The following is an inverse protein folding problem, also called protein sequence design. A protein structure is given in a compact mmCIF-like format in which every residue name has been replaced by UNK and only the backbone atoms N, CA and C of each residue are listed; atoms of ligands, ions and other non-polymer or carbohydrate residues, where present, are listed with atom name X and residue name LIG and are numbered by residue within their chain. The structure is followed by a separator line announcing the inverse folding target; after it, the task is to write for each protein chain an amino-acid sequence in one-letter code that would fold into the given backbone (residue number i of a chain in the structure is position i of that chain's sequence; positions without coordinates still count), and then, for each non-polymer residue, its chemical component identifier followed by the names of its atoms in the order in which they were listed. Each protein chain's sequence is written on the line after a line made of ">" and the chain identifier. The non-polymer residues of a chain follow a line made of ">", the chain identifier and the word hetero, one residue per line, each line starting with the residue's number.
data_IF_236786348301
#
_entry.id   IF_236786348301
#
_cell.length_a   1.000
_cell.length_b   1.000
_cell.length_c   1.000
_cell.angle_alpha   90.00
_cell.angle_beta   90.00
_cell.angle_gamma   90.00
#
_symmetry.space_group_name_H-M   'P 1'
#
loop_
_entity.id
_entity.type
_entity.pdbx_description
1 polymer ?
#
# COMPACT_ATOMS: atom_id res chain seq x y z
N UNK A 1 -49.57 35.64 -18.19
CA UNK A 1 -50.71 35.61 -17.69
C UNK A 1 -50.76 34.62 -16.98
N UNK A 2 -51.89 34.07 -16.09
CA UNK A 2 -51.82 32.82 -15.05
C UNK A 2 -52.02 31.68 -16.06
N UNK A 3 -51.51 30.52 -15.06
CA UNK A 3 -52.10 29.88 -13.74
C UNK A 3 -51.25 28.96 -13.04
N UNK A 4 -51.66 28.79 -11.35
CA UNK A 4 -51.05 28.68 -10.23
C UNK A 4 -52.24 26.80 -10.66
N UNK A 5 -51.19 25.68 -9.69
CA UNK A 5 -52.13 24.62 -9.83
C UNK A 5 -51.41 23.67 -8.57
N UNK A 6 -51.60 24.56 -6.87
CA UNK A 6 -51.69 23.27 -5.78
C UNK A 6 -53.03 23.12 -5.86
N UNK A 7 -53.24 21.81 -5.21
CA UNK A 7 -54.55 21.56 -4.47
C UNK A 7 -53.91 20.60 -3.53
N UNK A 8 -53.78 20.80 -2.19
CA UNK A 8 -54.34 20.01 -0.90
C UNK A 8 -53.68 18.75 -0.43
N UNK A 9 -53.08 18.63 1.08
CA UNK A 9 -53.69 18.25 2.07
C UNK A 9 -54.34 16.87 2.44
N UNK A 10 -54.58 16.57 3.00
CA UNK A 10 -54.32 16.49 4.39
C UNK A 10 -54.20 15.11 5.58
N UNK A 11 -53.04 15.21 6.74
CA UNK A 11 -52.88 13.93 7.38
C UNK A 11 -54.47 13.56 8.86
N UNK A 12 -54.32 12.89 9.15
CA UNK A 12 -54.53 13.27 10.02
C UNK A 12 -54.09 11.58 11.17
N UNK A 13 -53.52 11.94 12.06
CA UNK A 13 -53.06 10.82 13.04
C UNK A 13 -54.01 10.73 14.29
N UNK A 14 -53.69 10.12 15.79
CA UNK A 14 -53.11 8.30 15.75
C UNK A 14 -54.19 7.85 16.74
N UNK A 15 -53.84 6.45 16.99
CA UNK A 15 -54.85 5.89 17.57
C UNK A 15 -53.57 4.86 18.65
N UNK A 16 -53.60 5.11 19.71
CA UNK A 16 -52.64 4.24 20.84
C UNK A 16 -53.53 3.07 21.01
N UNK A 17 -52.43 2.46 21.90
CA UNK A 17 -52.89 1.25 23.25
C UNK A 17 -52.61 0.00 23.25
N UNK A 18 -51.63 -1.12 24.17
CA UNK A 18 -52.01 -2.24 24.25
C UNK A 18 -50.70 -2.85 24.45
N UNK A 19 -50.44 -2.97 25.76
CA UNK A 19 -49.27 -3.56 26.80
C UNK A 19 -49.45 -5.14 26.45
N UNK A 20 -48.50 -6.29 26.27
CA UNK A 20 -48.53 -7.13 27.49
C UNK A 20 -47.16 -7.37 27.36
N UNK A 21 -46.35 -7.98 28.20
CA UNK A 21 -45.27 -8.71 28.51
C UNK A 21 -46.01 -9.89 29.11
N UNK A 22 -45.22 -11.15 28.94
CA UNK A 22 -44.93 -11.80 30.26
C UNK A 22 -43.60 -12.90 30.13
N UNK A 23 -43.43 -12.91 31.08
CA UNK A 23 -41.70 -13.95 31.35
C UNK A 23 -41.90 -15.32 31.54
N UNK A 24 -40.45 -16.11 30.80
CA UNK A 24 -39.57 -17.22 31.49
C UNK A 24 -40.67 -18.28 31.40
N UNK A 25 -39.70 -19.58 30.79
CA UNK A 25 -38.81 -20.75 31.30
C UNK A 25 -37.97 -21.22 30.36
N UNK A 26 -37.18 -21.94 31.00
CA UNK A 26 -35.66 -22.53 30.57
C UNK A 26 -36.07 -23.48 30.15
N UNK A 27 -35.26 -24.60 28.99
CA UNK A 27 -34.68 -25.80 29.45
C UNK A 27 -32.89 -25.37 29.19
N UNK A 28 -32.43 -26.12 30.48
CA UNK A 28 -30.73 -26.37 30.88
C UNK A 28 -30.93 -27.40 29.83
N UNK A 29 -29.72 -27.65 28.97
CA UNK A 29 -28.53 -28.43 28.66
C UNK A 29 -27.33 -28.03 28.65
N UNK A 30 -26.82 -28.64 30.02
CA UNK A 30 -25.22 -28.59 29.91
C UNK A 30 -24.83 -29.32 28.81
N UNK A 31 -24.15 -28.55 28.33
CA UNK A 31 -22.78 -29.06 27.44
C UNK A 31 -21.32 -28.56 27.74
N UNK A 32 -20.37 -29.28 27.45
CA UNK A 32 -19.01 -28.90 28.49
C UNK A 32 -18.42 -28.39 27.35
N UNK A 33 -17.49 -27.43 27.92
CA UNK A 33 -16.00 -26.75 27.11
C UNK A 33 -15.48 -27.38 26.43
N UNK A 34 -15.03 -27.31 24.86
CA UNK A 34 -13.60 -28.20 24.36
C UNK A 34 -13.20 -26.50 24.76
N UNK A 35 -11.92 -26.72 25.56
CA UNK A 35 -10.78 -26.23 25.98
C UNK A 35 -10.05 -26.22 24.34
N UNK A 36 -9.77 -24.99 23.72
CA UNK A 36 -9.03 -25.40 22.57
C UNK A 36 -9.05 -23.93 21.82
N UNK A 37 -8.33 -22.85 22.32
CA UNK A 37 -7.80 -21.56 21.55
C UNK A 37 -7.33 -21.92 20.07
N UNK A 38 -7.35 -21.30 19.31
CA UNK A 38 -6.53 -20.27 18.43
C UNK A 38 -6.50 -19.24 18.51
N UNK A 39 -5.69 -18.73 19.27
CA UNK A 39 -5.31 -17.37 19.71
C UNK A 39 -4.50 -16.98 17.99
N UNK A 40 -4.99 -16.89 16.88
CA UNK A 40 -4.40 -16.54 15.52
C UNK A 40 -5.22 -15.69 15.00
N UNK A 41 -4.60 -14.17 15.94
CA UNK A 41 -5.35 -13.01 14.95
C UNK A 41 -5.36 -13.07 13.27
N UNK A 42 -6.10 -13.29 12.81
CA UNK A 42 -6.46 -13.91 11.32
C UNK A 42 -6.47 -11.98 10.91
N UNK A 43 -5.32 -11.31 10.20
CA UNK A 43 -5.78 -10.40 9.53
C UNK A 43 -6.47 -10.64 8.31
N UNK A 44 -8.07 -10.83 8.76
CA UNK A 44 -8.64 -10.71 7.86
C UNK A 44 -8.37 -10.14 6.18
N UNK A 45 -8.03 -10.85 4.90
CA UNK A 45 -7.49 -10.29 4.16
C UNK A 45 -8.67 -9.64 3.38
N UNK A 46 -9.57 -8.50 2.98
CA UNK A 46 -9.59 -7.87 2.03
C UNK A 46 -8.77 -8.12 0.87
N UNK A 47 -9.11 -8.80 -0.38
CA UNK A 47 -8.73 -8.88 -1.62
C UNK A 47 -8.45 -10.40 -1.68
N UNK A 48 -9.82 -11.17 -2.34
CA UNK A 48 -9.28 -12.49 -3.01
C UNK A 48 -8.18 -12.03 -4.27
N UNK A 49 -7.16 -12.55 -4.04
CA UNK A 49 -6.50 -13.10 -5.59
C UNK A 49 -6.20 -14.41 -6.30
N UNK A 50 -6.72 -14.13 -7.62
CA UNK A 50 -6.63 -15.06 -8.42
C UNK A 50 -5.26 -15.98 -8.27
N UNK A 51 -4.09 -15.67 -7.54
CA UNK A 51 -3.21 -16.03 -7.19
C UNK A 51 -2.50 -16.40 -5.63
N UNK A 52 -1.83 -17.38 -5.97
CA UNK A 52 -1.17 -17.10 -4.08
C UNK A 52 0.17 -16.31 -4.22
N UNK A 53 -0.23 -15.51 -2.61
CA UNK A 53 0.40 -14.80 -1.66
C UNK A 53 0.81 -15.20 -0.40
N UNK A 54 2.65 -15.60 -0.33
CA UNK A 54 2.53 -15.67 1.06
C UNK A 54 3.04 -14.62 1.69
N UNK A 55 2.87 -14.46 2.81
CA UNK A 55 3.71 -13.68 3.78
C UNK A 55 4.97 -14.19 5.10
N UNK A 56 5.17 -13.32 5.36
CA UNK A 56 6.87 -13.88 6.63
C UNK A 56 5.72 -14.12 7.41
N UNK A 57 6.58 -15.20 8.21
CA UNK A 57 6.13 -15.74 9.67
C UNK A 57 6.68 -14.48 10.41
N UNK A 58 6.05 -14.49 11.65
CA UNK A 58 6.41 -13.70 13.01
C UNK A 58 6.44 -14.25 14.28
N UNK A 59 6.00 -15.23 14.30
CA UNK A 59 5.59 -15.86 15.49
C UNK A 59 6.77 -15.57 16.23
N UNK A 60 7.95 -15.98 15.43
CA UNK A 60 9.44 -15.65 16.48
C UNK A 60 10.08 -14.21 16.95
N UNK A 61 9.43 -13.74 15.99
CA UNK A 61 9.86 -12.03 16.51
C UNK A 61 8.96 -11.79 17.31
N UNK A 62 7.54 -11.97 17.69
CA UNK A 62 6.45 -12.00 18.32
C UNK A 62 7.29 -12.48 20.00
N UNK A 63 7.84 -12.98 19.86
CA UNK A 63 8.26 -13.93 21.54
C UNK A 63 9.60 -12.60 21.70
N UNK A 64 9.87 -12.32 20.70
CA UNK A 64 11.24 -11.21 21.32
C UNK A 64 11.07 -9.78 22.29
N UNK A 65 11.43 -10.07 23.48
CA UNK A 65 11.49 -8.32 24.15
C UNK A 65 11.04 -6.88 23.72
N UNK A 66 12.29 -7.32 22.38
CA UNK A 66 12.55 -6.17 21.93
C UNK A 66 11.63 -5.78 20.35
N UNK A 67 11.24 -4.82 20.65
CA UNK A 67 10.05 -4.60 19.68
C UNK A 67 10.53 -4.63 18.38
N UNK A 68 11.71 -4.56 18.13
CA UNK A 68 11.92 -3.73 16.86
C UNK A 68 13.03 -4.85 16.35
N UNK A 69 12.95 -5.82 17.20
CA UNK A 69 14.18 -7.32 16.61
C UNK A 69 13.90 -8.23 15.07
N UNK A 70 12.86 -7.66 14.56
CA UNK A 70 12.60 -8.50 13.55
C UNK A 70 12.90 -7.60 12.64
N UNK A 71 13.12 -6.20 12.68
CA UNK A 71 13.96 -5.65 11.76
C UNK A 71 15.31 -5.86 11.51
N UNK A 72 15.63 -6.03 9.95
CA UNK A 72 17.08 -5.45 10.06
C UNK A 72 18.17 -4.70 10.44
N UNK A 73 19.01 -5.02 11.24
CA UNK A 73 20.35 -4.06 11.80
C UNK A 73 20.60 -3.11 11.30
N UNK A 74 20.46 -3.03 9.75
CA UNK A 74 21.16 -2.21 8.70
C UNK A 74 20.18 -0.76 8.53
N UNK A 75 18.93 -1.11 8.81
CA UNK A 75 17.63 -0.17 8.89
C UNK A 75 17.46 0.45 10.26
N UNK A 76 17.53 -0.25 11.39
CA UNK A 76 17.80 0.26 12.24
C UNK A 76 18.72 1.57 12.84
N UNK A 77 19.81 1.11 11.91
CA UNK A 77 21.09 2.20 12.41
C UNK A 77 21.17 3.01 11.76
N UNK A 78 20.13 3.28 10.35
CA UNK A 78 19.62 4.67 9.38
C UNK A 78 18.63 5.61 9.81
N UNK A 79 19.25 6.93 10.21
CA UNK A 79 18.42 8.21 10.27
C UNK A 79 18.39 9.11 9.20
N UNK A 80 17.41 10.42 9.40
CA UNK A 80 17.16 10.69 7.57
C UNK A 80 18.02 11.71 8.41
N UNK A 81 19.04 11.96 7.40
CA UNK A 81 19.62 13.42 6.75
C UNK A 81 18.69 15.01 6.63
N UNK A 82 17.25 14.71 6.73
CA UNK A 82 16.48 15.48 6.05
C UNK A 82 15.70 16.38 7.53
N UNK A 83 16.45 16.55 8.40
CA UNK A 83 16.09 16.79 9.98
C UNK A 83 16.14 18.80 9.75
N UNK A 84 16.02 19.39 9.00
CA UNK A 84 15.79 20.51 9.05
C UNK A 84 14.55 21.02 8.26
N UNK A 85 13.55 22.00 8.74
CA UNK A 85 12.34 21.93 7.33
C UNK A 85 12.75 22.92 6.14
N UNK A 86 14.12 23.93 6.14
CA UNK A 86 14.18 24.31 5.21
C UNK A 86 14.83 23.67 4.05
N UNK A 87 15.23 22.35 4.41
CA UNK A 87 15.48 21.28 3.40
C UNK A 87 14.23 20.79 2.35
N UNK A 88 13.23 20.95 3.39
CA UNK A 88 11.92 20.38 2.47
C UNK A 88 11.46 21.43 2.39
N UNK A 89 11.55 22.43 2.23
CA UNK A 89 10.61 23.93 1.53
C UNK A 89 10.55 23.34 -0.32
N UNK A 90 8.91 24.14 -0.42
CA UNK A 90 8.64 23.71 -1.14
C UNK A 90 8.06 22.05 -1.91
N UNK A 91 8.60 20.82 -0.97
CA UNK A 91 8.78 19.74 -1.29
C UNK A 91 6.95 19.08 -1.47
N UNK A 92 6.22 19.62 -0.40
CA UNK A 92 4.73 19.36 -0.47
C UNK A 92 4.06 19.50 -1.98
N UNK A 93 4.52 20.72 -2.52
CA UNK A 93 3.51 21.45 -3.88
C UNK A 93 4.59 20.49 -4.81
N UNK A 94 5.74 20.29 -5.11
CA UNK A 94 6.85 18.84 -6.01
C UNK A 94 6.07 17.50 -6.09
N UNK A 95 5.82 17.34 -4.37
CA UNK A 95 5.43 15.87 -4.91
C UNK A 95 3.73 15.48 -5.18
N UNK A 96 2.62 16.54 -4.28
CA UNK A 96 1.91 16.64 -4.89
C UNK A 96 0.82 16.93 -6.44
N UNK A 97 0.56 15.95 -7.16
CA UNK A 97 -0.12 15.81 -8.28
C UNK A 97 -1.40 17.51 -8.18
N UNK A 98 -1.16 18.07 -9.28
CA UNK A 98 -2.41 19.45 -9.60
C UNK A 98 -4.04 18.76 -8.78
N UNK A 99 -4.78 19.28 -8.05
CA UNK A 99 -5.78 18.91 -7.72
C UNK A 99 -6.21 19.25 -6.06
N UNK A 100 -7.69 18.83 -6.02
CA UNK A 100 -8.06 19.20 -4.28
C UNK A 100 -7.50 18.67 -3.36
N UNK A 101 -6.01 18.43 -3.68
CA UNK A 101 -5.52 17.14 -2.48
C UNK A 101 -4.26 18.19 -2.09
N UNK A 102 -3.94 17.84 -0.67
CA UNK A 102 -2.89 18.79 0.20
C UNK A 102 -2.52 17.86 1.04
N UNK A 103 -1.34 18.16 0.77
CA UNK A 103 -0.17 17.32 1.99
C UNK A 103 0.70 17.95 3.00
N UNK A 104 0.87 17.73 4.21
CA UNK A 104 2.06 18.38 4.88
C UNK A 104 3.03 17.33 4.96
N UNK A 105 4.21 18.49 5.27
CA UNK A 105 5.71 17.50 4.75
C UNK A 105 6.62 17.66 6.34
N UNK A 106 7.33 17.11 6.97
CA UNK A 106 7.69 17.73 7.91
C UNK A 106 9.30 16.62 7.95
N UNK A 107 10.23 17.49 8.48
CA UNK A 107 11.75 16.85 8.62
C UNK A 107 11.45 15.71 9.89
N UNK A 108 12.21 14.61 9.72
CA UNK A 108 12.64 13.57 10.84
C UNK A 108 12.91 14.45 12.02
N UNK A 109 12.89 13.98 13.01
CA UNK A 109 13.75 14.37 14.37
C UNK A 109 14.95 13.46 14.21
N UNK A 110 15.63 14.17 15.32
CA UNK A 110 17.04 13.12 15.34
C UNK A 110 17.25 12.29 16.08
N UNK A 111 18.16 10.84 15.06
CA UNK A 111 17.99 9.39 15.06
C UNK A 111 16.86 8.99 15.11
N UNK A 112 15.39 9.30 14.31
CA UNK A 112 14.40 9.27 14.23
C UNK A 112 14.95 7.61 12.69
N UNK A 113 14.26 6.51 12.97
CA UNK A 113 14.50 5.28 12.24
C UNK A 113 13.30 5.25 11.15
N UNK A 114 13.55 5.06 10.33
CA UNK A 114 12.55 5.19 8.92
C UNK A 114 11.36 3.33 9.62
N UNK A 115 11.62 2.91 10.36
CA UNK A 115 11.12 1.32 11.08
C UNK A 115 10.30 1.69 12.02
N UNK A 116 10.65 3.41 12.40
CA UNK A 116 10.26 4.08 13.85
C UNK A 116 8.71 3.73 13.69
N UNK A 117 7.80 3.03 14.59
CA UNK A 117 6.19 3.12 14.77
C UNK A 117 5.98 4.45 14.85
N UNK A 118 4.75 4.84 14.01
CA UNK A 118 3.94 6.23 13.84
C UNK A 118 3.24 6.22 15.32
N UNK A 119 3.51 7.67 15.79
CA UNK A 119 2.71 7.64 17.19
C UNK A 119 1.07 7.58 17.14
N UNK A 120 0.53 6.55 17.84
CA UNK A 120 -1.44 6.15 17.76
C UNK A 120 -1.74 7.54 17.85
N UNK A 121 -1.79 8.67 18.90
CA UNK A 121 -2.27 10.10 18.61
C UNK A 121 -1.61 10.88 18.32
N UNK A 122 -1.70 11.22 17.12
CA UNK A 122 -1.92 12.22 15.80
C UNK A 122 -2.58 11.90 14.59
N UNK A 123 -2.14 12.60 13.40
CA UNK A 123 -2.76 12.42 12.13
C UNK A 123 -2.09 11.22 11.58
N UNK A 124 -3.10 10.31 10.90
CA UNK A 124 -2.08 9.23 10.33
C UNK A 124 -1.00 10.00 9.18
N UNK A 125 -0.02 9.19 9.05
CA UNK A 125 1.37 9.76 8.82
C UNK A 125 2.12 8.50 7.50
N UNK A 126 2.76 8.85 7.00
CA UNK A 126 4.04 7.84 6.65
C UNK A 126 5.23 8.28 5.87
N UNK A 127 6.33 7.73 6.10
CA UNK A 127 7.73 7.90 5.14
C UNK A 127 7.87 7.78 4.12
N UNK A 128 8.51 8.53 3.22
CA UNK A 128 8.58 8.49 1.93
C UNK A 128 10.15 9.25 1.86
N UNK A 129 10.89 7.96 0.85
CA UNK A 129 12.13 8.48 0.25
C UNK A 129 11.95 9.64 -0.59
N UNK A 130 13.14 10.91 -0.73
CA UNK A 130 13.32 11.59 -1.79
C UNK A 130 13.21 11.59 -3.05
N UNK A 131 14.08 10.42 -3.24
CA UNK A 131 14.49 9.58 -4.74
C UNK A 131 13.41 9.31 -5.02
N UNK A 132 12.20 8.93 -4.91
CA UNK A 132 10.89 8.43 -5.51
C UNK A 132 10.41 9.64 -6.31
N UNK A 133 10.35 11.21 -5.65
CA UNK A 133 9.94 11.60 -6.32
C UNK A 133 10.81 12.64 -7.44
N UNK A 134 11.66 12.81 -6.80
CA UNK A 134 13.03 13.15 -7.07
C UNK A 134 13.59 12.51 -9.00
N UNK A 135 13.79 11.32 -8.68
CA UNK A 135 14.14 10.53 -9.50
C UNK A 135 13.46 9.60 -10.51
N UNK A 136 12.11 8.83 -9.97
CA UNK A 136 11.20 8.14 -9.98
C UNK A 136 10.13 8.80 -10.87
N UNK A 137 9.89 9.89 -10.23
CA UNK A 137 8.72 11.15 -11.15
C UNK A 137 7.51 9.97 -10.25
N UNK A 138 7.37 9.33 -9.02
CA UNK A 138 6.41 9.18 -8.12
C UNK A 138 5.58 10.49 -7.46
N UNK A 139 4.54 10.43 -7.14
CA UNK A 139 3.90 11.83 -7.00
C UNK A 139 2.57 11.18 -6.46
N UNK A 140 2.17 12.27 -5.23
CA UNK A 140 0.73 11.98 -4.64
C UNK A 140 -0.41 12.60 -5.14
N UNK A 141 -1.80 11.93 -4.98
CA UNK A 141 -1.73 10.67 -4.05
C UNK A 141 -1.11 9.86 -5.42
N UNK A 142 -1.16 8.87 -4.77
CA UNK A 142 -0.27 7.35 -5.72
C UNK A 142 -1.40 6.62 -5.86
N UNK A 143 -0.74 5.81 -7.25
CA UNK A 143 -2.08 5.59 -8.33
C UNK A 143 -2.76 4.57 -7.44
N UNK A 144 -3.74 3.79 -8.24
CA UNK A 144 -4.58 2.82 -7.61
C UNK A 144 -3.44 1.70 -7.86
N UNK A 145 -2.95 1.54 -9.03
CA UNK A 145 -1.96 0.53 -9.24
C UNK A 145 -0.80 0.47 -8.10
N UNK A 146 -0.09 1.82 -7.88
CA UNK A 146 0.48 1.74 -6.72
C UNK A 146 0.36 1.82 -5.45
N UNK A 147 -0.87 1.68 -5.10
CA UNK A 147 -1.77 1.54 -3.03
C UNK A 147 -1.91 -0.07 -3.35
N UNK A 148 -2.33 -0.48 -4.79
CA UNK A 148 -2.32 -2.27 -4.43
C UNK A 148 -1.12 -2.48 -4.76
N UNK A 149 -0.21 -2.47 -5.12
CA UNK A 149 1.63 -3.15 -5.07
C UNK A 149 1.90 -3.04 -3.25
N UNK A 150 1.61 -2.05 -3.21
CA UNK A 150 1.52 -1.92 -1.38
C UNK A 150 0.72 -2.25 -0.22
N UNK A 151 -0.43 -2.48 -0.68
CA UNK A 151 -1.15 -3.35 0.05
C UNK A 151 -0.77 -5.24 0.03
N UNK A 152 -0.83 -5.22 -1.19
CA UNK A 152 -0.80 -6.75 -1.74
C UNK A 152 0.83 -7.20 -1.36
N UNK A 153 1.62 -6.50 -0.85
CA UNK A 153 3.24 -6.63 -0.60
C UNK A 153 2.80 -6.55 1.08
N UNK A 154 1.81 -6.16 1.54
CA UNK A 154 1.96 -5.47 2.81
C UNK A 154 2.97 -4.68 3.24
N UNK A 155 3.35 -3.78 2.76
CA UNK A 155 4.54 -2.98 2.73
C UNK A 155 4.70 -1.09 2.67
N UNK A 156 4.94 -0.67 3.59
CA UNK A 156 4.92 0.57 4.00
C UNK A 156 5.55 1.01 2.78
N UNK A 157 5.46 2.47 1.72
CA UNK A 157 6.15 2.81 0.88
C UNK A 157 7.92 3.00 0.78
N UNK A 158 8.46 2.91 2.30
CA UNK A 158 9.68 3.43 2.04
C UNK A 158 10.51 1.72 2.72
N UNK A 159 9.64 0.51 2.71
CA UNK A 159 10.34 -0.40 3.27
C UNK A 159 10.51 -0.93 1.69
N UNK A 160 9.81 -0.85 0.07
CA UNK A 160 10.04 -1.02 -0.97
C UNK A 160 11.29 -0.68 -1.72
N UNK A 161 11.65 -1.60 -2.20
CA UNK A 161 13.16 -0.79 -2.38
C UNK A 161 13.29 0.25 -3.80
N UNK A 162 13.79 1.09 -3.92
CA UNK A 162 13.47 2.28 -5.01
C UNK A 162 13.88 1.50 -6.59
N UNK A 163 14.69 0.35 -6.47
CA UNK A 163 14.90 -0.15 -7.91
C UNK A 163 13.13 -0.66 -7.67
N UNK A 164 12.45 -1.41 -7.01
CA UNK A 164 11.44 -1.69 -6.99
C UNK A 164 9.85 -1.41 -7.53
N UNK A 165 10.20 0.27 -6.50
CA UNK A 165 9.35 1.23 -7.06
C UNK A 165 9.82 2.04 -8.63
N UNK A 166 10.78 1.42 -9.26
CA UNK A 166 11.04 1.70 -10.37
C UNK A 166 10.38 0.67 -11.25
N UNK A 167 10.45 -0.52 -11.25
CA UNK A 167 9.56 -1.10 -11.82
C UNK A 167 8.50 -1.47 -11.59
N UNK A 168 7.34 -0.24 -10.80
CA UNK A 168 6.32 -0.38 -10.61
C UNK A 168 5.81 0.74 -11.67
N UNK A 169 6.51 1.92 -11.66
CA UNK A 169 6.79 3.27 -12.50
C UNK A 169 6.55 3.13 -13.88
N UNK A 170 8.14 1.78 -14.39
CA UNK A 170 8.08 1.83 -15.38
C UNK A 170 6.86 0.94 -16.09
N UNK A 171 6.29 -0.07 -14.94
CA UNK A 171 5.57 -1.34 -15.71
C UNK A 171 3.90 -0.07 -16.35
N UNK A 172 3.67 0.59 -14.70
CA UNK A 172 2.28 1.63 -15.21
C UNK A 172 2.49 2.46 -16.20
N UNK A 173 3.55 2.97 -16.26
CA UNK A 173 3.78 4.03 -17.67
C UNK A 173 3.74 2.75 -18.81
N UNK A 174 4.65 1.74 -19.28
CA UNK A 174 4.39 1.33 -20.29
C UNK A 174 3.23 0.61 -20.25
N UNK A 175 1.81 0.31 -19.69
CA UNK A 175 0.81 -0.25 -19.37
C UNK A 175 -0.24 1.35 -20.34
N UNK A 176 -0.22 2.13 -19.66
CA UNK A 176 -0.36 3.77 -20.63
C UNK A 176 -0.02 4.27 -21.58
N UNK A 177 1.51 3.36 -21.79
CA UNK A 177 1.50 3.86 -23.52
C UNK A 177 0.94 3.21 -24.16
N UNK A 178 1.04 1.34 -23.92
CA UNK A 178 0.03 0.65 -24.84
C UNK A 178 -1.10 1.00 -24.71
N UNK A 179 -1.99 1.89 -23.74
CA UNK A 179 -3.51 1.55 -23.79
C UNK A 179 -4.10 0.84 -23.00
N UNK A 180 -3.14 0.07 -22.41
CA UNK A 180 -3.68 -0.69 -21.20
C UNK A 180 -3.41 -1.03 -19.76
N UNK A 181 -4.61 -1.16 -18.89
CA UNK A 181 -4.64 -1.28 -17.44
C UNK A 181 -3.26 -2.12 -16.64
N UNK A 182 -2.97 -1.63 -15.97
CA UNK A 182 -1.88 -2.38 -15.02
C UNK A 182 -2.35 -3.05 -14.10
N UNK A 183 -2.04 -4.71 -14.25
CA UNK A 183 -3.12 -5.17 -13.13
C UNK A 183 -1.48 -5.68 -12.48
N UNK A 184 -1.94 -6.38 -10.86
CA UNK A 184 -0.79 -7.17 -9.97
C UNK A 184 -0.69 -8.73 -10.84
N UNK A 185 -1.72 -9.17 -11.47
CA UNK A 185 -1.69 -10.75 -11.62
C UNK A 185 0.00 -10.32 -12.95
N UNK A 186 -0.43 -9.31 -13.79
CA UNK A 186 0.20 -8.89 -15.37
C UNK A 186 1.94 -9.03 -14.51
N UNK A 187 1.80 -7.96 -13.12
CA UNK A 187 2.79 -7.71 -12.83
C UNK A 187 3.70 -8.49 -12.30
N UNK A 188 3.13 -9.24 -11.27
CA UNK A 188 3.83 -10.27 -10.82
C UNK A 188 3.99 -11.33 -11.63
N UNK A 189 3.75 -11.93 -12.58
CA UNK A 189 4.26 -12.83 -13.46
C UNK A 189 5.49 -12.45 -14.42
N UNK A 190 5.97 -11.35 -14.62
CA UNK A 190 7.27 -10.67 -14.46
C UNK A 190 8.41 -10.41 -13.41
N UNK A 191 7.90 -10.36 -12.57
CA UNK A 191 8.68 -9.74 -11.30
C UNK A 191 8.35 -10.72 -9.69
N UNK A 192 9.22 -11.11 -8.92
CA UNK A 192 9.34 -12.03 -7.70
C UNK A 192 10.15 -10.93 -7.21
N UNK A 193 9.41 -11.09 -5.35
CA UNK A 193 10.39 -10.68 -4.66
C UNK A 193 11.76 -11.29 -4.13
N UNK A 194 12.76 -11.00 -3.51
CA UNK A 194 14.08 -11.50 -2.92
C UNK A 194 13.63 -11.49 -1.48
N UNK A 195 13.58 -12.81 -1.18
CA UNK A 195 13.25 -13.32 -0.08
C UNK A 195 14.75 -12.97 0.95
N UNK A 196 14.10 -12.31 2.27
CA UNK A 196 15.79 -11.99 2.82
C UNK A 196 15.38 -12.89 4.48
N UNK A 197 16.01 -13.19 5.52
CA UNK A 197 15.77 -13.54 6.73
C UNK A 197 15.52 -12.50 7.62
N UNK A 198 16.08 -11.50 7.46
CA UNK A 198 15.63 -10.10 8.35
C UNK A 198 14.62 -9.20 7.40
N UNK A 199 13.81 -8.30 8.27
CA UNK A 199 13.16 -7.85 7.25
C UNK A 199 13.77 -6.07 7.38
N UNK A 200 13.94 -6.10 5.95
CA UNK A 200 14.96 -5.39 5.45
C UNK A 200 13.98 -4.30 4.33
N UNK A 201 14.43 -4.07 3.44
CA UNK A 201 13.65 -3.29 2.10
C UNK A 201 13.75 -4.56 1.11
N UNK A 202 11.93 -4.86 1.10
CA UNK A 202 11.20 -5.39 0.40
C UNK A 202 11.89 -5.25 -1.53
N UNK A 203 12.93 -6.19 -1.98
CA UNK A 203 12.90 -6.11 -3.20
C UNK A 203 12.47 -6.49 -4.40
N UNK A 204 11.93 -6.48 -5.69
CA UNK A 204 11.95 -7.26 -6.70
C UNK A 204 13.30 -7.33 -6.93
N UNK A 205 13.05 -9.00 -8.13
CA UNK A 205 13.94 -9.11 -9.20
C UNK A 205 12.63 -9.56 -10.68
N UNK A 206 13.56 -9.51 -11.67
CA UNK A 206 12.67 -10.08 -12.47
C UNK A 206 12.82 -11.60 -12.42
N UNK A 207 12.03 -11.91 -12.81
CA UNK A 207 11.61 -13.81 -13.06
C UNK A 207 12.77 -14.10 -13.89
N UNK A 208 13.94 -15.67 -13.57
CA UNK A 208 13.94 -16.72 -14.88
C UNK A 208 12.91 -16.56 -16.35
N UNK A 209 13.91 -16.46 -17.23
CA UNK A 209 13.12 -16.47 -18.72
C UNK A 209 12.01 -14.81 -18.75
N UNK A 210 12.15 -14.54 -17.93
CA UNK A 210 10.50 -13.44 -17.92
C UNK A 210 11.38 -12.10 -17.54
N UNK A 211 12.81 -11.25 -18.60
CA UNK A 211 12.59 -9.99 -17.84
C UNK A 211 11.80 -9.11 -18.89
N UNK A 212 11.45 -8.03 -18.08
CA UNK A 212 10.89 -6.89 -18.92
C UNK A 212 11.39 -5.81 -18.67
N UNK A 213 11.88 -5.70 -17.39
CA UNK A 213 13.03 -4.46 -17.20
C UNK A 213 14.07 -4.64 -16.77
N UNK A 214 15.25 -3.74 -17.28
CA UNK A 214 16.59 -3.43 -16.78
C UNK A 214 16.56 -2.33 -15.70
N UNK A 215 17.08 -2.89 -13.82
CA UNK A 215 16.84 -1.82 -13.10
C UNK A 215 17.07 -0.58 -12.95
N UNK A 216 16.60 0.15 -12.87
CA UNK A 216 16.89 2.03 -12.58
C UNK A 216 18.15 2.38 -12.52
N UNK A 217 18.67 1.29 -11.72
CA UNK A 217 19.91 1.20 -10.80
C UNK A 217 20.82 0.08 -10.80
N UNK A 218 22.09 0.22 -11.17
CA UNK A 218 22.37 -1.60 -11.00
C UNK A 218 22.98 -1.68 -9.19
N UNK A 219 23.14 -0.52 -8.52
CA UNK A 219 22.82 -0.64 -7.00
C UNK A 219 22.53 1.03 -6.70
N UNK A 220 21.26 0.99 -5.97
CA UNK A 220 20.88 1.92 -5.52
C UNK A 220 20.98 2.48 -3.85
N UNK A 221 22.68 2.80 -3.63
CA UNK A 221 22.84 3.00 -2.53
C UNK A 221 22.47 4.23 -1.54
N UNK A 222 22.39 5.64 -2.16
CA UNK A 222 22.48 6.33 -1.25
C UNK A 222 21.04 7.10 -1.34
N UNK A 223 20.07 6.26 -1.25
CA UNK A 223 18.79 6.86 -0.87
C UNK A 223 18.13 6.57 0.86
N UNK A 224 19.02 5.49 1.07
CA UNK A 224 18.58 5.20 2.95
C UNK A 224 18.36 6.67 3.85
N UNK A 225 18.97 7.27 3.82
CA UNK A 225 19.01 8.18 4.71
C UNK A 225 17.95 9.46 4.12
N UNK A 226 17.74 9.61 3.21
CA UNK A 226 16.96 10.51 2.52
C UNK A 226 15.59 10.34 2.52
N UNK A 227 14.95 10.31 3.95
CA UNK A 227 13.31 10.11 3.51
C UNK A 227 12.92 11.50 4.86
N UNK A 228 11.49 11.82 4.75
CA UNK A 228 11.06 12.82 5.51
C UNK A 228 9.20 11.85 6.03
N UNK A 229 8.62 12.48 6.04
CA UNK A 229 6.66 12.22 6.88
C UNK A 229 6.09 13.04 5.85
N UNK A 230 5.01 12.28 5.65
CA UNK A 230 4.10 12.72 4.58
C UNK A 230 2.93 12.84 5.54
N UNK A 231 2.07 13.65 6.07
CA UNK A 231 0.44 13.97 6.62
C UNK A 231 -0.08 14.03 5.74
N UNK A 232 -1.88 14.04 5.51
CA UNK A 232 -2.93 14.61 4.63
C UNK A 232 -2.53 15.78 5.53
N UNK A 233 -3.03 17.13 4.95
CA UNK A 233 -3.57 18.20 5.34
C UNK A 233 -4.98 18.21 5.80
N UNK A 234 -5.40 19.49 6.86
CA UNK A 234 -6.54 19.55 7.25
C UNK A 234 -7.91 19.66 6.41
N UNK A 235 -7.24 19.80 4.56
CA UNK A 235 -7.96 20.17 3.68
C UNK A 235 -8.11 19.24 2.98
N UNK A 236 -9.05 19.05 2.09
CA UNK A 236 -8.94 18.36 1.05
C UNK A 236 -9.37 16.75 1.49
N UNK A 237 -9.38 15.85 0.10
CA UNK A 237 -9.44 14.59 -0.15
C UNK A 237 -8.82 13.96 0.57
N UNK A 238 -9.12 12.82 1.50
CA UNK A 238 -7.95 11.96 2.37
C UNK A 238 -7.13 11.06 1.16
N UNK A 239 -5.77 11.41 1.35
CA UNK A 239 -5.19 10.27 0.66
C UNK A 239 -4.33 8.97 1.14
N UNK A 240 -5.25 9.30 2.21
CA UNK A 240 -4.10 7.76 2.90
C UNK A 240 -5.60 6.85 3.52
N UNK A 241 -6.64 7.17 3.70
CA UNK A 241 -7.29 6.70 4.25
C UNK A 241 -9.11 6.53 2.98
N UNK A 242 -9.44 5.02 3.04
CA UNK A 242 -10.84 5.05 2.40
C UNK A 242 -12.08 5.80 3.01
N UNK A 243 -13.24 5.71 2.68
CA UNK A 243 -13.85 6.14 3.47
C UNK A 243 -14.59 5.39 4.83
N UNK A 244 -14.22 4.32 5.35
CA UNK A 244 -13.99 3.75 6.33
C UNK A 244 -13.12 3.74 7.66
N UNK A 245 -12.02 4.83 6.85
CA UNK A 245 -10.92 5.41 8.05
C UNK A 245 -9.93 4.05 7.59
N UNK A 246 -9.98 3.11 6.91
CA UNK A 246 -8.54 2.32 6.96
C UNK A 246 -8.00 2.65 6.11
N UNK A 247 -6.88 2.66 5.88
CA UNK A 247 -4.98 2.76 5.06
C UNK A 247 -5.26 2.44 4.16
N UNK A 248 -4.90 2.68 2.84
CA UNK A 248 -4.72 2.28 1.61
C UNK A 248 -3.65 1.28 1.62
N UNK A 249 -3.16 1.42 2.33
CA UNK A 249 -1.54 0.47 2.30
C UNK A 249 -0.67 1.04 4.19
N UNK A 250 -0.21 0.29 4.19
CA UNK A 250 0.60 -0.02 6.08
C UNK A 250 1.14 1.55 5.66
N UNK A 251 0.90 2.54 6.85
CA UNK A 251 1.46 3.75 6.66
C UNK A 251 2.85 3.52 6.95
N UNK A 252 3.11 2.60 8.49
CA UNK A 252 4.48 2.07 9.07
C UNK A 252 5.21 0.82 8.11
N UNK A 253 6.43 0.66 8.30
CA UNK A 253 6.74 -0.91 8.61
C UNK A 253 6.23 -1.78 9.09
N UNK A 254 6.26 -3.15 8.06
CA UNK A 254 5.59 -4.17 8.72
C UNK A 254 6.37 -5.63 8.79
N UNK A 255 5.93 -6.23 10.14
CA UNK A 255 7.04 -7.32 10.27
C UNK A 255 6.77 -9.11 9.42
N UNK A 256 5.30 -8.59 8.64
CA UNK A 256 4.51 -9.77 7.63
C UNK A 256 4.65 -9.09 6.64
N UNK A 257 6.01 -8.47 6.01
CA UNK A 257 5.39 -8.59 4.22
C UNK A 257 5.82 -9.74 3.43
N UNK A 258 4.78 -9.51 2.74
CA UNK A 258 4.83 -10.56 1.39
C UNK A 258 6.44 -11.33 1.26
N UNK A 259 6.66 -12.73 1.27
CA UNK A 259 7.66 -13.38 0.92
C UNK A 259 7.85 -13.70 -0.59
N UNK A 260 6.48 -14.61 -0.97
CA UNK A 260 6.61 -14.94 -2.53
C UNK A 260 4.80 -14.34 -3.26
N UNK A 261 4.58 -14.41 -4.16
CA UNK A 261 3.81 -14.39 -5.01
C UNK A 261 3.84 -15.25 -5.86
N UNK A 262 3.32 -16.01 -6.10
CA UNK A 262 3.08 -17.25 -7.75
C UNK A 262 1.66 -17.09 -8.45
N UNK A 263 2.31 -16.30 -9.77
CA UNK A 263 1.03 -16.58 -10.94
C UNK A 263 1.45 -17.38 -11.38
N UNK A 264 0.19 -17.99 -12.46
CA UNK A 264 0.39 -18.85 -13.31
C UNK A 264 -0.76 -18.29 -14.45
N UNK A 265 -0.48 -18.20 -15.91
CA UNK A 265 -1.36 -17.51 -16.40
C UNK A 265 -2.31 -17.70 -16.60
N UNK A 266 -3.13 -18.67 -16.15
CA UNK A 266 -3.84 -19.45 -16.11
C UNK A 266 -4.94 -19.55 -15.28
N UNK A 267 -4.56 -18.61 -13.89
CA UNK A 267 -5.26 -18.18 -13.56
C UNK A 267 -5.73 -16.94 -13.53
N UNK A 268 -4.85 -16.33 -14.65
CA UNK A 268 -5.45 -14.88 -15.02
C UNK A 268 -6.77 -14.66 -15.80
N UNK A 269 -7.16 -13.46 -15.90
CA UNK A 269 -8.17 -13.06 -16.92
C UNK A 269 -7.86 -13.15 -18.41
N UNK A 270 -8.78 -13.56 -19.41
CA UNK A 270 -7.89 -14.01 -20.23
C UNK A 270 -7.25 -13.11 -21.40
N UNK A 271 -7.41 -11.70 -21.16
CA UNK A 271 -6.57 -10.34 -21.87
C UNK A 271 -5.64 -10.30 -20.54
N UNK A 272 -5.52 -10.42 -19.60
CA UNK A 272 -4.36 -10.39 -18.90
C UNK A 272 -3.29 -11.40 -19.16
N UNK A 273 -3.73 -12.75 -19.57
CA UNK A 273 -2.76 -13.69 -20.14
C UNK A 273 -2.06 -13.88 -21.72
N UNK A 274 -2.98 -13.07 -22.66
CA UNK A 274 -2.55 -12.18 -23.83
C UNK A 274 -1.88 -11.04 -23.76
N UNK A 275 -2.14 -10.39 -22.46
CA UNK A 275 -1.56 -8.60 -22.42
C UNK A 275 0.08 -9.64 -21.82
N UNK A 276 0.78 -10.44 -20.98
CA UNK A 276 1.64 -10.86 -20.37
C UNK A 276 2.01 -11.87 -21.79
N UNK A 277 1.91 -12.60 -22.44
CA UNK A 277 2.63 -12.56 -23.14
C UNK A 277 3.16 -12.22 -24.16
N UNK A 278 2.04 -10.83 -24.69
CA UNK A 278 2.52 -9.60 -25.80
C UNK A 278 3.55 -9.01 -25.05
N UNK A 279 4.08 -8.84 -23.72
CA UNK A 279 5.11 -8.20 -23.14
C UNK A 279 5.98 -9.05 -23.40
N UNK A 280 6.15 -10.37 -22.84
CA UNK A 280 6.87 -11.18 -23.21
C UNK A 280 7.81 -11.30 -24.04
N UNK A 281 7.17 -10.83 -25.35
CA UNK A 281 8.29 -10.95 -26.74
C UNK A 281 8.87 -9.35 -26.79
N UNK A 282 8.50 -8.21 -25.62
CA UNK A 282 9.28 -7.52 -25.98
C UNK A 282 10.38 -7.39 -25.60
N UNK A 283 11.71 -6.80 -26.45
CA UNK A 283 13.33 -6.74 -25.83
C UNK A 283 12.89 -6.01 -24.66
N UNK A 284 14.32 -6.69 -23.72
CA UNK A 284 14.54 -6.06 -22.27
C UNK A 284 14.25 -5.05 -22.71
N UNK A 285 13.33 -3.59 -21.47
CA UNK A 285 13.54 -2.36 -21.53
C UNK A 285 14.50 -1.58 -20.34
N UNK A 286 14.62 -0.67 -20.42
CA UNK A 286 15.35 0.13 -19.63
C UNK A 286 14.63 0.97 -18.64
N UNK A 287 14.17 0.70 -17.80
CA UNK A 287 12.94 1.16 -16.52
C UNK A 287 13.49 2.85 -16.55
N UNK A 288 14.80 3.06 -16.62
CA UNK A 288 15.21 4.41 -16.46
C UNK A 288 14.48 5.25 -17.55
N UNK A 289 14.94 4.32 -18.43
CA UNK A 289 13.89 5.29 -20.42
C UNK A 289 12.74 5.57 -20.41
N UNK A 290 12.02 4.48 -19.83
CA UNK A 290 10.56 4.67 -19.98
C UNK A 290 9.96 5.72 -18.89
N UNK A 291 10.95 5.76 -17.78
CA UNK A 291 10.52 7.06 -16.42
C UNK A 291 11.11 8.24 -16.97
N UNK A 292 12.07 8.35 -18.23
CA UNK A 292 12.34 9.63 -18.25
C UNK A 292 11.65 10.26 -19.57
N UNK A 293 10.89 9.12 -19.82
CA UNK A 293 9.92 9.74 -21.36
C UNK A 293 11.10 9.50 -22.12
N UNK A 294 12.60 9.20 -22.23
CA UNK A 294 13.36 9.43 -23.26
C UNK A 294 13.30 8.30 -24.69
N UNK A 295 12.52 7.63 -24.61
CA UNK A 295 12.65 6.30 -25.82
C UNK A 295 11.43 6.74 -26.32
N UNK A 296 10.90 8.00 -26.93
CA UNK A 296 9.80 8.18 -27.95
C UNK A 296 10.72 8.36 -29.21
#
# INVERSE_FOLDING_TARGET
>A
MAKAGNLFEDAPGPSTQGDQSPVEATPNVRFESPRGEPSGSSFDSYDSYPFEVWYRNDTQDSMNEDPQAWVDHKVRKISSVLTRSSTLLGMAKAICQRGPWSVSISSCCHGESVSTDLPTEGKPCFYLYDTLHSKLGVKLPFTHFERAILQLLNVAPTQLHPNSWAFVRAFELLCEDLGKAPTLGVFFWFFTIKKTDKVGWTSHSSRPKRKLFKPFLESYKLFKTRFFRVAPSDSGPNLLVDCAGRPFFPLSWTCQPAVSVTVRLKDLEEWEDEFARELGKLPLLPSADIIKGTGR
#
